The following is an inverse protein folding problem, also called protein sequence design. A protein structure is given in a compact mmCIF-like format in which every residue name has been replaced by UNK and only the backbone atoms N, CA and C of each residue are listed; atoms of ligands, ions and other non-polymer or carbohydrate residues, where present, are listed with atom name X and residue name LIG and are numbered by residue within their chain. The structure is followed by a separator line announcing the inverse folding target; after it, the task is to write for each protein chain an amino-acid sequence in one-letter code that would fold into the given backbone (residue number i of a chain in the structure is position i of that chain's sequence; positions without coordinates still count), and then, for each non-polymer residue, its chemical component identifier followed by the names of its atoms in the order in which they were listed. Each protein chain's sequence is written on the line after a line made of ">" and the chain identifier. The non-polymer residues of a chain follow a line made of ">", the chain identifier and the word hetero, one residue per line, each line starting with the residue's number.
data_IF_443082276374
#
_entry.id   IF_443082276374
#
_cell.length_a   1.000
_cell.length_b   1.000
_cell.length_c   1.000
_cell.angle_alpha   90.00
_cell.angle_beta   90.00
_cell.angle_gamma   90.00
#
_symmetry.space_group_name_H-M   'P 1'
#
loop_
_entity.id
_entity.type
_entity.pdbx_description
1 polymer ?
#
# COMPACT_ATOMS: atom_id res chain seq x y z
N UNK A 1 -3.68 12.36 60.76
CA UNK A 1 -3.98 12.55 59.21
C UNK A 1 -3.15 11.56 58.58
N UNK A 2 -4.10 10.70 57.92
CA UNK A 2 -3.33 9.49 57.14
C UNK A 2 -3.04 10.28 55.63
N UNK A 3 -1.70 10.33 55.04
CA UNK A 3 -1.39 10.39 53.93
C UNK A 3 -1.92 9.32 52.81
N UNK A 4 -2.75 9.76 52.14
CA UNK A 4 -3.27 8.49 51.22
C UNK A 4 -2.60 8.54 49.65
N UNK A 5 -0.97 7.45 50.14
CA UNK A 5 -0.47 7.49 48.39
C UNK A 5 -1.42 7.32 47.45
N UNK A 6 -1.38 8.14 46.60
CA UNK A 6 -1.79 7.64 45.22
C UNK A 6 -0.82 7.19 44.62
N UNK A 7 -1.01 5.29 44.70
CA UNK A 7 -0.45 4.70 43.78
C UNK A 7 -1.18 5.51 42.06
N UNK A 8 -0.27 5.73 41.08
CA UNK A 8 -0.40 6.04 39.99
C UNK A 8 -1.20 4.85 39.71
N UNK A 9 -1.84 4.57 38.81
CA UNK A 9 -2.42 3.50 38.09
C UNK A 9 -1.64 2.87 37.16
N UNK A 10 -0.55 1.76 37.95
CA UNK A 10 -0.03 0.91 36.62
C UNK A 10 -0.89 1.39 35.47
N UNK A 11 0.10 2.12 34.26
CA UNK A 11 -0.44 2.13 32.95
C UNK A 11 0.53 0.63 32.39
N UNK A 12 -0.77 -0.29 32.10
CA UNK A 12 -0.70 -1.42 31.88
C UNK A 12 0.30 -0.95 30.42
N UNK A 13 1.40 -1.60 30.47
CA UNK A 13 2.43 -0.96 29.23
C UNK A 13 1.26 -2.33 27.96
N UNK A 14 0.86 -1.70 26.63
CA UNK A 14 0.12 -1.93 25.97
C UNK A 14 1.18 -3.16 25.16
N UNK A 15 0.92 -4.16 25.02
CA UNK A 15 1.60 -5.24 24.34
C UNK A 15 1.95 -4.60 23.08
N UNK A 16 3.28 -4.08 22.93
CA UNK A 16 3.64 -3.69 21.32
C UNK A 16 3.37 -4.80 19.99
N UNK A 17 2.49 -3.97 19.09
CA UNK A 17 1.95 -4.53 18.13
C UNK A 17 2.76 -4.46 17.33
N UNK A 18 3.54 -5.43 17.10
CA UNK A 18 4.58 -5.62 16.22
C UNK A 18 4.14 -6.38 15.01
N UNK A 19 3.72 -6.16 13.63
CA UNK A 19 3.47 -6.53 12.75
C UNK A 19 4.57 -7.99 12.36
N UNK A 20 3.53 -9.09 11.79
CA UNK A 20 4.42 -10.62 11.37
C UNK A 20 5.09 -11.06 13.03
N UNK A 21 5.09 -10.00 14.29
CA UNK A 21 6.01 -10.26 15.32
C UNK A 21 7.41 -9.57 15.30
N UNK A 22 7.54 -9.48 14.30
CA UNK A 22 9.20 -8.70 14.22
C UNK A 22 9.24 -6.90 13.22
N UNK A 23 8.24 -6.62 13.25
CA UNK A 23 8.12 -5.31 12.49
C UNK A 23 7.41 -4.04 13.51
N UNK A 24 8.16 -2.78 13.81
CA UNK A 24 7.48 -2.04 14.36
C UNK A 24 7.10 -1.01 13.60
N UNK A 25 5.52 -0.52 13.33
CA UNK A 25 4.57 0.00 13.24
C UNK A 25 4.69 1.59 13.18
N UNK A 26 5.35 1.99 14.64
CA UNK A 26 5.70 3.38 15.41
C UNK A 26 6.60 4.18 14.84
N UNK A 27 7.69 3.66 14.30
CA UNK A 27 8.61 4.29 13.60
C UNK A 27 8.32 4.83 11.76
N UNK A 28 7.09 4.19 11.22
CA UNK A 28 6.17 4.20 9.76
C UNK A 28 6.10 5.88 9.61
N UNK A 29 7.19 6.43 9.08
CA UNK A 29 6.65 8.18 8.63
C UNK A 29 5.83 8.18 7.21
N UNK A 30 5.11 8.93 6.92
CA UNK A 30 4.44 9.32 6.04
C UNK A 30 4.67 10.49 5.89
N UNK A 31 5.49 10.66 4.43
CA UNK A 31 6.23 11.86 3.57
C UNK A 31 5.19 12.76 2.99
N UNK A 32 4.23 12.37 2.68
CA UNK A 32 3.20 13.17 2.08
C UNK A 32 1.79 13.21 2.77
N UNK A 33 1.75 14.60 3.23
CA UNK A 33 0.30 15.24 3.80
C UNK A 33 -0.56 15.02 3.79
N UNK A 34 -1.45 14.99 2.37
CA UNK A 34 -2.72 14.47 1.57
C UNK A 34 -2.96 12.51 1.80
N UNK A 35 -1.55 12.01 2.13
CA UNK A 35 -1.83 10.46 2.19
C UNK A 35 -2.24 9.93 3.19
N UNK A 36 -1.63 10.97 4.44
CA UNK A 36 -1.61 10.49 5.67
C UNK A 36 -2.70 9.64 6.48
N UNK A 37 -4.17 10.46 6.19
CA UNK A 37 -5.37 9.59 6.50
C UNK A 37 -5.61 8.65 5.21
N UNK A 38 -5.58 8.47 4.43
CA UNK A 38 -5.57 7.37 3.40
C UNK A 38 -4.62 5.96 3.46
N UNK A 39 -3.45 6.09 4.83
CA UNK A 39 -2.94 4.81 4.71
C UNK A 39 -2.25 4.87 6.23
N UNK A 40 -3.77 3.99 6.34
CA UNK A 40 -3.59 3.40 7.89
C UNK A 40 -2.45 2.24 8.05
N UNK A 41 -1.48 3.10 8.63
CA UNK A 41 -0.34 2.12 9.32
C UNK A 41 -0.25 2.21 11.26
N UNK A 42 -0.38 3.16 11.19
CA UNK A 42 0.13 3.52 13.00
C UNK A 42 -1.10 2.91 14.18
N UNK A 43 -1.11 3.05 15.10
CA UNK A 43 -1.56 3.11 16.62
C UNK A 43 -2.67 2.07 16.20
N UNK A 44 -4.03 2.48 16.02
CA UNK A 44 -5.35 2.06 16.50
C UNK A 44 -5.10 0.83 14.72
N UNK A 45 -4.61 1.20 13.49
CA UNK A 45 -4.37 0.21 12.72
C UNK A 45 -3.22 -0.78 12.79
N UNK A 46 -2.64 -0.67 13.78
CA UNK A 46 -1.43 -1.89 13.97
C UNK A 46 -2.48 -3.29 14.18
N UNK A 47 -1.60 -4.41 13.54
CA UNK A 47 -2.37 -5.82 13.32
C UNK A 47 -1.13 -6.42 13.30
N UNK A 48 -0.67 -7.48 13.98
CA UNK A 48 0.00 -8.81 14.57
C UNK A 48 0.05 -9.29 12.74
N UNK A 49 -1.39 -9.49 12.11
CA UNK A 49 -1.60 -10.20 10.93
C UNK A 49 -2.38 -9.70 9.93
N UNK A 50 -2.06 -9.22 8.36
CA UNK A 50 -2.81 -8.47 7.73
C UNK A 50 -3.93 -10.13 7.04
N UNK A 51 -4.50 -10.34 8.24
CA UNK A 51 -5.21 -11.13 7.95
C UNK A 51 -6.70 -10.63 8.98
N UNK A 52 -7.37 -9.73 8.29
CA UNK A 52 -8.98 -9.33 9.40
C UNK A 52 -10.22 -9.82 8.47
N UNK A 53 -11.31 -9.97 9.14
CA UNK A 53 -12.40 -10.38 8.87
C UNK A 53 -12.83 -8.71 8.74
N UNK A 54 -12.69 -7.49 8.71
CA UNK A 54 -13.11 -6.04 8.48
C UNK A 54 -14.16 -6.00 7.31
N UNK A 55 -15.09 -5.39 7.98
CA UNK A 55 -16.66 -5.07 6.92
C UNK A 55 -16.22 -3.66 6.01
N UNK A 56 -15.01 -3.60 5.81
CA UNK A 56 -14.29 -2.84 4.78
C UNK A 56 -15.27 -1.72 3.58
N UNK A 57 -16.65 -2.71 3.16
CA UNK A 57 -16.76 -2.36 1.70
C UNK A 57 -18.57 -2.07 2.19
N UNK A 58 -18.46 -1.78 3.42
CA UNK A 58 -19.98 -1.64 3.72
C UNK A 58 -20.36 -0.12 3.71
N UNK A 59 -19.82 0.77 3.45
CA UNK A 59 -19.74 2.35 3.69
C UNK A 59 -18.27 2.72 2.86
N UNK A 60 -18.22 4.07 2.28
CA UNK A 60 -17.88 4.11 1.13
C UNK A 60 -16.34 4.72 0.97
N UNK A 61 -16.18 5.69 2.61
CA UNK A 61 -14.63 5.66 2.77
C UNK A 61 -14.38 4.46 4.23
N UNK A 62 -14.99 3.75 4.47
CA UNK A 62 -14.09 2.38 5.79
C UNK A 62 -13.54 1.80 4.86
N UNK A 63 -12.94 1.99 3.81
CA UNK A 63 -11.50 0.91 3.02
C UNK A 63 -10.02 1.60 3.45
N UNK A 64 -10.68 3.17 3.95
CA UNK A 64 -9.57 3.88 4.54
C UNK A 64 -8.60 3.61 5.34
N UNK A 65 -9.85 3.04 6.56
CA UNK A 65 -9.19 2.70 7.93
C UNK A 65 -8.43 0.89 7.66
N UNK A 66 -9.13 0.87 6.85
CA UNK A 66 -7.99 -0.77 6.55
C UNK A 66 -6.57 -0.70 6.19
N UNK A 67 -5.93 -1.58 6.85
CA UNK A 67 -4.30 -1.67 7.26
C UNK A 67 -3.92 -1.57 5.93
N UNK A 68 -3.13 -1.20 5.27
CA UNK A 68 -2.40 -0.65 4.47
C UNK A 68 -1.82 -2.23 3.63
N UNK A 69 -0.80 -3.03 4.51
CA UNK A 69 -0.84 -4.40 4.61
C UNK A 69 -1.53 -5.15 3.82
N UNK A 70 -3.00 -5.04 4.57
CA UNK A 70 -4.34 -6.20 4.07
C UNK A 70 -4.14 -5.18 2.80
N UNK A 71 -4.92 -4.30 2.54
CA UNK A 71 -5.30 -3.82 0.80
C UNK A 71 -4.07 -4.00 0.01
N UNK A 72 -2.84 -4.67 -0.08
CA UNK A 72 -1.47 -5.10 -0.57
C UNK A 72 -2.33 -6.80 -0.74
N UNK A 73 -2.35 -7.20 0.48
CA UNK A 73 -2.51 -8.77 0.45
C UNK A 73 -4.05 -9.03 -0.48
N UNK A 74 -4.93 -8.03 -0.24
CA UNK A 74 -6.45 -8.29 -0.71
C UNK A 74 -6.22 -8.02 -2.49
N UNK A 75 -5.67 -6.97 -2.98
CA UNK A 75 -4.93 -6.72 -4.32
C UNK A 75 -4.34 -7.89 -4.89
N UNK A 76 -3.44 -8.48 -4.16
CA UNK A 76 -2.34 -9.72 -4.65
C UNK A 76 -3.28 -10.95 -5.22
N UNK A 77 -4.15 -11.63 -4.05
CA UNK A 77 -5.10 -12.43 -4.75
C UNK A 77 -6.24 -12.76 -5.44
N UNK A 78 -6.09 -11.81 -6.47
CA UNK A 78 -6.88 -11.64 -7.65
C UNK A 78 -6.44 -12.80 -9.00
N UNK A 79 -7.21 -12.49 -10.08
CA UNK A 79 -7.51 -13.12 -11.09
C UNK A 79 -7.72 -14.51 -11.06
N UNK A 80 -9.01 -15.04 -11.35
CA UNK A 80 -9.48 -16.10 -10.98
C UNK A 80 -9.28 -17.14 -10.02
N UNK A 81 -8.13 -17.73 -10.34
CA UNK A 81 -7.47 -19.18 -9.78
C UNK A 81 -6.37 -18.81 -8.42
N UNK A 82 -6.89 -17.47 -7.90
CA UNK A 82 -6.17 -17.06 -6.91
C UNK A 82 -7.17 -16.27 -5.89
N UNK A 83 -8.48 -16.36 -6.44
CA UNK A 83 -9.19 -15.88 -5.81
C UNK A 83 -9.71 -16.76 -4.35
N UNK A 84 -9.73 -15.77 -3.18
CA UNK A 84 -10.06 -16.25 -2.18
C UNK A 84 -8.91 -16.29 -1.29
N UNK A 85 -7.90 -17.15 -1.70
CA UNK A 85 -6.67 -17.80 -1.16
C UNK A 85 -5.70 -16.83 -0.24
N UNK A 86 -5.89 -16.11 0.52
CA UNK A 86 -5.46 -15.09 1.57
C UNK A 86 -4.57 -15.64 2.38
N UNK A 87 -4.97 -16.74 2.95
CA UNK A 87 -3.45 -17.40 3.36
C UNK A 87 -2.51 -17.69 2.83
N UNK A 88 -2.86 -17.91 1.43
CA UNK A 88 -0.94 -18.27 0.43
C UNK A 88 -0.67 -17.03 0.47
N UNK A 89 -1.26 -15.39 -0.08
CA UNK A 89 -1.00 -14.18 0.00
C UNK A 89 -0.39 -13.60 1.50
N UNK A 90 -0.93 -13.81 2.33
CA UNK A 90 -0.04 -13.66 3.67
C UNK A 90 1.18 -13.87 3.91
N UNK A 91 1.83 -15.26 3.15
CA UNK A 91 2.59 -15.51 3.52
C UNK A 91 3.55 -15.21 2.76
N UNK A 92 3.09 -14.79 1.05
CA UNK A 92 3.89 -14.12 0.52
C UNK A 92 4.60 -12.89 1.02
N UNK A 93 3.53 -12.16 1.23
CA UNK A 93 4.28 -10.86 2.10
C UNK A 93 4.98 -10.42 2.97
N UNK A 94 4.60 -11.79 3.95
CA UNK A 94 6.00 -11.91 4.82
C UNK A 94 7.21 -12.24 4.54
N UNK A 95 7.19 -13.17 3.16
CA UNK A 95 8.81 -13.26 2.50
C UNK A 95 9.31 -12.18 1.67
N UNK A 96 8.31 -11.82 1.34
CA UNK A 96 8.87 -10.68 0.52
C UNK A 96 9.45 -8.87 1.52
N UNK A 97 8.46 -9.36 2.78
CA UNK A 97 9.11 -8.20 3.83
C UNK A 97 10.45 -8.70 4.10
N UNK A 98 10.70 -9.81 4.25
CA UNK A 98 12.21 -10.86 4.91
C UNK A 98 12.97 -10.36 3.62
N UNK A 99 12.97 -10.37 2.62
CA UNK A 99 13.52 -10.01 1.30
C UNK A 99 13.80 -8.50 1.44
N UNK A 100 13.03 -7.77 1.64
CA UNK A 100 12.97 -5.83 1.12
C UNK A 100 13.87 -5.66 3.11
N UNK A 101 13.99 -6.33 3.91
CA UNK A 101 14.59 -6.13 4.76
C UNK A 101 15.84 -5.76 4.77
N UNK A 102 16.40 -7.30 4.25
CA UNK A 102 17.64 -8.45 3.92
C UNK A 102 18.72 -7.21 2.59
N UNK A 103 17.86 -6.64 1.76
CA UNK A 103 18.47 -6.14 0.93
C UNK A 103 18.65 -4.45 1.14
N UNK A 104 17.88 -3.69 2.13
CA UNK A 104 17.53 -2.26 2.42
C UNK A 104 18.42 -2.04 3.50
N UNK A 105 17.72 -3.23 4.32
CA UNK A 105 18.40 -2.83 6.03
C UNK A 105 17.11 -1.80 6.74
N UNK A 106 16.29 -1.54 5.91
CA UNK A 106 15.35 -0.50 6.64
C UNK A 106 13.92 -1.30 6.75
N UNK A 107 12.90 -0.60 7.66
CA UNK A 107 11.65 -1.56 8.19
C UNK A 107 10.61 -1.53 6.55
N UNK A 108 10.24 -2.85 6.47
CA UNK A 108 9.60 -2.98 5.05
C UNK A 108 8.54 -2.36 5.23
N UNK A 109 7.67 -2.17 6.08
CA UNK A 109 6.75 -0.71 5.92
C UNK A 109 7.21 0.56 5.57
N UNK A 110 8.07 0.68 5.76
CA UNK A 110 8.37 2.16 5.13
C UNK A 110 8.68 2.10 3.67
N UNK A 111 9.24 1.25 3.43
CA UNK A 111 9.69 0.71 2.11
C UNK A 111 8.36 0.96 1.32
N UNK A 112 7.10 0.18 2.06
CA UNK A 112 5.79 -0.10 1.00
C UNK A 112 5.01 1.54 1.55
N UNK A 113 5.41 1.85 1.99
CA UNK A 113 4.19 3.43 2.18
C UNK A 113 5.05 4.65 1.32
N UNK A 114 6.43 4.04 1.09
CA UNK A 114 7.45 5.10 0.05
C UNK A 114 7.19 4.93 -1.10
N UNK A 115 6.99 3.17 -1.55
CA UNK A 115 6.27 2.61 -3.08
C UNK A 115 5.29 3.07 -3.06
N UNK A 116 4.07 2.98 -2.41
CA UNK A 116 2.71 3.50 -1.99
C UNK A 116 2.66 5.17 -2.73
N UNK A 117 3.79 6.14 -2.11
CA UNK A 117 3.42 7.50 -2.29
C UNK A 117 4.15 7.90 -3.65
N UNK A 118 4.47 7.41 -4.01
CA UNK A 118 5.63 7.32 -5.41
C UNK A 118 4.97 7.00 -6.60
N UNK A 119 4.41 5.50 -6.33
CA UNK A 119 3.51 5.03 -7.26
C UNK A 119 1.79 5.67 -7.83
N UNK A 120 1.91 6.83 -6.42
CA UNK A 120 0.59 7.05 -6.90
C UNK A 120 0.39 8.32 -7.74
N UNK A 121 -0.49 8.20 -9.25
CA UNK A 121 -0.72 9.03 -9.73
C UNK A 121 -2.06 10.58 -9.34
N UNK A 122 -1.17 11.40 -9.58
CA UNK A 122 -1.54 12.80 -9.34
C UNK A 122 -2.63 13.46 -9.87
N UNK A 123 -2.08 13.17 -11.35
CA UNK A 123 -3.14 13.77 -12.74
C UNK A 123 -3.42 12.60 -13.55
N UNK A 124 -4.54 12.60 -14.27
CA UNK A 124 -5.24 11.56 -15.14
C UNK A 124 -6.35 12.46 -16.09
N UNK A 125 -6.58 11.46 -17.42
CA UNK A 125 -7.17 11.89 -18.19
C UNK A 125 -8.81 11.10 -18.57
N UNK A 126 -10.05 12.16 -18.33
CA UNK A 126 -11.38 11.68 -18.49
C UNK A 126 -11.46 12.05 -19.45
N UNK A 127 -12.28 11.03 -19.95
CA UNK A 127 -13.24 11.09 -21.43
C UNK A 127 -14.43 12.16 -20.90
N UNK A 128 -14.23 13.86 -21.98
CA UNK A 128 -15.33 14.03 -21.66
C UNK A 128 -15.73 13.69 -23.58
N UNK A 129 -16.83 14.14 -23.87
CA UNK A 129 -17.43 14.56 -25.02
C UNK A 129 -19.05 14.63 -25.27
N UNK A 130 -19.66 15.02 -25.87
CA UNK A 130 -20.98 15.59 -27.10
C UNK A 130 -21.09 14.97 -28.26
N UNK A 131 -22.02 14.87 -28.64
CA UNK A 131 -22.70 14.57 -29.99
C UNK A 131 -21.42 13.74 -30.72
N UNK A 132 -20.93 12.82 -30.76
CA UNK A 132 -19.85 12.24 -31.62
C UNK A 132 -18.71 12.86 -31.67
N UNK A 133 -18.12 13.39 -31.06
CA UNK A 133 -16.19 13.90 -30.73
C UNK A 133 -16.49 13.67 -29.58
N UNK A 134 -15.16 12.74 -29.26
CA UNK A 134 -14.20 12.64 -27.85
C UNK A 134 -13.10 13.26 -27.76
N UNK A 135 -13.10 14.27 -26.69
CA UNK A 135 -11.28 14.57 -26.11
C UNK A 135 -11.22 14.18 -25.07
N UNK A 136 -9.81 14.26 -24.91
CA UNK A 136 -9.50 13.75 -22.91
C UNK A 136 -9.19 14.97 -22.46
N UNK A 137 -9.44 15.64 -21.21
CA UNK A 137 -9.34 16.37 -20.00
C UNK A 137 -8.62 15.80 -18.93
N UNK A 138 -7.71 16.59 -18.58
CA UNK A 138 -6.75 16.57 -17.54
C UNK A 138 -7.71 16.70 -16.55
N UNK A 139 -7.55 15.66 -15.04
CA UNK A 139 -8.66 16.33 -13.94
C UNK A 139 -7.28 15.73 -12.73
N UNK A 140 -7.58 16.26 -11.76
CA UNK A 140 -7.30 15.96 -10.43
C UNK A 140 -7.52 14.33 -10.08
N UNK A 141 -6.68 13.90 -8.97
CA UNK A 141 -6.67 12.15 -8.95
C UNK A 141 -7.31 12.30 -7.33
N UNK A 142 -8.25 12.04 -6.78
CA UNK A 142 -8.42 12.37 -5.59
C UNK A 142 -7.30 10.98 -4.31
N UNK A 143 -7.02 11.23 -3.26
CA UNK A 143 -5.79 10.67 -2.35
C UNK A 143 -6.04 8.98 -2.42
N UNK A 144 -7.61 8.55 -2.17
CA UNK A 144 -8.02 7.52 -1.83
C UNK A 144 -7.63 6.40 -3.58
N UNK A 145 -8.13 7.15 -4.61
CA UNK A 145 -7.87 6.84 -5.69
C UNK A 145 -6.76 6.40 -5.63
N UNK A 146 -5.26 7.40 -5.45
CA UNK A 146 -3.97 7.54 -6.08
C UNK A 146 -3.58 6.12 -4.81
N UNK A 147 -4.08 5.89 -3.45
CA UNK A 147 -3.60 5.06 -2.79
C UNK A 147 -4.16 3.61 -3.74
N UNK A 148 -5.24 3.46 -3.85
CA UNK A 148 -6.09 2.59 -4.90
C UNK A 148 -4.98 2.00 -6.15
N UNK A 149 -4.73 2.85 -6.77
CA UNK A 149 -4.39 2.82 -7.92
C UNK A 149 -2.90 2.39 -8.00
N UNK A 150 -1.74 2.55 -7.13
CA UNK A 150 -0.33 2.58 -6.68
C UNK A 150 -0.45 1.31 -6.45
N UNK A 151 -1.55 0.97 -5.15
CA UNK A 151 -1.47 -0.32 -4.41
C UNK A 151 -1.66 -1.79 -6.24
N UNK A 152 -2.75 -1.39 -7.04
CA UNK A 152 -3.14 -2.03 -7.81
C UNK A 152 -1.89 -2.26 -9.48
N UNK A 153 -1.24 -1.09 -9.13
CA UNK A 153 0.07 -0.95 -10.56
C UNK A 153 0.98 -1.83 -9.68
N UNK A 154 1.08 -1.81 -8.53
CA UNK A 154 2.34 -2.47 -8.29
C UNK A 154 2.56 -4.01 -7.68
N UNK A 155 1.17 -4.36 -7.46
CA UNK A 155 0.90 -5.59 -7.74
C UNK A 155 0.44 -6.23 -9.00
N UNK A 156 0.27 -5.88 -10.08
CA UNK A 156 -0.10 -6.02 -11.62
C UNK A 156 1.47 -5.85 -11.99
N UNK A 157 2.37 -5.21 -11.62
CA UNK A 157 3.83 -5.07 -12.39
C UNK A 157 4.44 -6.28 -11.47
N UNK A 158 4.23 -6.62 -10.44
CA UNK A 158 4.74 -8.20 -9.66
C UNK A 158 4.29 -9.15 -10.26
N UNK A 159 3.21 -9.17 -10.42
CA UNK A 159 2.40 -10.46 -11.59
C UNK A 159 2.72 -10.78 -12.70
N UNK A 160 3.06 -9.37 -13.21
CA UNK A 160 3.60 -9.91 -14.66
C UNK A 160 5.19 -10.13 -14.57
N UNK A 161 6.35 -9.75 -13.97
CA UNK A 161 7.28 -9.81 -13.71
C UNK A 161 7.45 -11.35 -12.94
N UNK A 162 6.59 -11.87 -12.44
CA UNK A 162 6.68 -13.22 -12.13
C UNK A 162 6.12 -14.72 -12.97
N UNK A 163 4.91 -13.65 -14.11
CA UNK A 163 4.31 -14.94 -14.49
C UNK A 163 5.24 -15.52 -15.79
N UNK A 164 5.34 -16.36 -15.68
CA UNK A 164 6.43 -17.12 -16.93
C UNK A 164 7.66 -17.43 -16.82
N UNK A 165 8.31 -16.58 -15.57
CA UNK A 165 9.71 -16.37 -14.97
C UNK A 165 10.08 -17.42 -13.81
N UNK A 166 11.50 -17.39 -13.84
CA UNK A 166 11.40 -18.19 -12.28
C UNK A 166 12.11 -17.87 -11.38
N UNK A 167 12.14 -16.20 -11.09
CA UNK A 167 11.74 -16.05 -9.90
C UNK A 167 10.11 -16.25 -8.82
N UNK A 168 10.73 -16.01 -7.77
CA UNK A 168 9.18 -16.26 -7.65
C UNK A 168 8.48 -14.86 -6.79
N UNK A 169 7.02 -14.86 -6.81
CA UNK A 169 5.93 -13.81 -6.31
C UNK A 169 6.66 -13.00 -5.47
N UNK A 170 7.30 -13.41 -4.43
CA UNK A 170 7.63 -12.66 -3.56
C UNK A 170 8.92 -12.48 -3.62
N UNK A 171 9.76 -12.70 -4.46
CA UNK A 171 11.04 -11.85 -4.45
C UNK A 171 10.70 -10.70 -5.72
N UNK A 172 9.72 -11.15 -6.87
CA UNK A 172 9.45 -10.06 -7.67
C UNK A 172 8.11 -8.53 -7.34
N UNK A 173 7.69 -9.03 -6.01
CA UNK A 173 7.39 -8.39 -5.08
C UNK A 173 8.12 -7.31 -4.65
N UNK A 174 9.11 -7.75 -3.83
CA UNK A 174 10.13 -7.14 -3.36
C UNK A 174 11.08 -6.19 -4.12
N UNK A 175 11.00 -6.69 -5.11
CA UNK A 175 12.10 -5.83 -6.29
C UNK A 175 11.18 -4.86 -6.70
N UNK A 176 9.93 -4.82 -6.99
CA UNK A 176 8.84 -3.61 -7.67
C UNK A 176 8.62 -2.57 -6.72
N UNK A 177 8.67 -3.22 -4.93
CA UNK A 177 8.54 -2.32 -4.22
C UNK A 177 9.77 -1.48 -3.83
N UNK A 178 10.74 -2.04 -4.21
CA UNK A 178 11.98 -1.16 -3.35
C UNK A 178 12.63 -0.67 -4.46
N UNK A 179 12.01 -0.60 -6.12
CA UNK A 179 12.31 0.27 -6.72
C UNK A 179 10.95 1.48 -7.27
N UNK A 180 10.03 1.05 -6.59
CA UNK A 180 9.46 2.22 -6.65
C UNK A 180 9.03 3.02 -5.15
N UNK A 181 9.94 2.62 -4.42
CA UNK A 181 10.26 3.68 -3.41
C UNK A 181 11.59 4.41 -3.35
N UNK A 182 12.05 3.94 -4.73
CA UNK A 182 13.41 4.80 -4.75
C UNK A 182 13.18 5.60 -6.07
N UNK A 183 11.82 5.56 -6.34
CA UNK A 183 11.05 6.26 -7.81
C UNK A 183 12.41 5.99 -8.80
N UNK A 184 12.49 4.37 -8.79
CA UNK A 184 13.27 4.14 -10.15
C UNK A 184 11.99 3.74 -11.35
N UNK A 185 12.27 4.47 -12.62
CA UNK A 185 11.68 3.87 -13.62
C UNK A 185 11.64 2.58 -14.42
N UNK A 186 12.54 1.83 -13.23
CA UNK A 186 12.78 0.28 -14.13
C UNK A 186 11.16 -0.48 -12.95
N UNK A 187 10.30 0.12 -11.94
CA UNK A 187 8.85 -0.47 -11.76
C UNK A 187 8.06 -0.32 -12.27
N UNK A 188 7.23 -1.03 -13.02
CA UNK A 188 6.14 -1.02 -13.58
C UNK A 188 5.28 0.34 -13.11
N UNK A 189 4.90 -0.03 -11.82
CA UNK A 189 4.27 1.41 -11.35
C UNK A 189 4.85 2.59 -11.74
N UNK A 190 5.93 3.24 -11.25
CA UNK A 190 6.43 4.18 -11.57
C UNK A 190 6.05 4.47 -13.38
N UNK A 191 6.19 3.82 -14.22
CA UNK A 191 6.56 3.89 -15.95
C UNK A 191 4.90 4.21 -15.91
N UNK A 192 3.87 3.36 -15.57
CA UNK A 192 2.53 3.59 -15.50
C UNK A 192 2.09 5.20 -15.14
N UNK A 193 2.50 5.39 -13.99
CA UNK A 193 2.13 6.65 -13.52
C UNK A 193 2.72 7.92 -14.64
N UNK A 194 3.87 7.81 -14.47
CA UNK A 194 4.43 8.87 -15.57
C UNK A 194 3.79 8.76 -16.86
N UNK A 195 2.89 7.75 -17.47
CA UNK A 195 2.46 7.74 -18.87
C UNK A 195 1.12 8.31 -18.28
N UNK A 196 0.68 8.18 -17.55
CA UNK A 196 -0.80 8.78 -17.46
C UNK A 196 -0.46 10.52 -17.32
N UNK A 197 0.37 10.60 -16.34
CA UNK A 197 0.52 12.07 -16.15
C UNK A 197 1.06 13.13 -17.31
N UNK A 198 1.99 12.36 -18.31
CA UNK A 198 2.34 12.84 -19.16
C UNK A 198 0.96 13.22 -20.01
N UNK A 199 0.25 12.09 -20.56
CA UNK A 199 -1.25 11.90 -21.28
C UNK A 199 -1.95 13.24 -20.53
N UNK A 200 -2.02 13.33 -19.39
CA UNK A 200 -2.69 14.29 -18.70
C UNK A 200 -2.48 15.99 -19.21
N UNK A 201 -0.95 16.07 -18.72
CA UNK A 201 -0.29 17.26 -19.05
C UNK A 201 -0.24 17.46 -20.62
N UNK A 202 -0.62 16.77 -21.40
CA UNK A 202 -0.60 17.01 -23.02
C UNK A 202 -2.18 17.44 -23.39
N UNK A 203 -3.00 16.80 -22.61
CA UNK A 203 -4.30 17.40 -22.27
C UNK A 203 -4.84 18.41 -21.29
N UNK A 204 -3.75 19.16 -21.28
CA UNK A 204 -4.70 20.21 -20.16
C UNK A 204 -4.77 21.64 -20.84
#
# INVERSE_FOLDING_TARGET
>A
MTEWETAAPAVAETPDIKLFGKWSTDDVQINDISLQDYIAVKEKYAKYLPHSAGRYAAKRFRKAQCPIVERLTNSMMMHGRNNGKKLMTVRIVKHAFEIIHLLTGENPLQVLVNAIINSGPREDSTRIGRAGTVRRQAVDVSPLRRVNQAIWLLCTGAREAAFRNIKTIAECLADELINAAKGSSNSYAIKKKDELERVAKSNR
#
